data_IF_566661487023
#
_entry.id   IF_566661487023
#
_cell.length_a   1.000
_cell.length_b   1.000
_cell.length_c   1.000
_cell.angle_alpha   90.00
_cell.angle_beta   90.00
_cell.angle_gamma   90.00
#
_symmetry.space_group_name_H-M   'P 1'
#
loop_
_entity.id
_entity.type
_entity.pdbx_description
1 polymer ?
#
# COMPACT_ATOMS: atom_id res chain seq x y z
N UNK A 1 -36.97 -21.61 -5.55
CA UNK A 1 -36.50 -22.34 -4.35
C UNK A 1 -35.03 -21.85 -5.16
N UNK A 2 -34.50 -22.70 -6.05
CA UNK A 2 -32.78 -22.41 -7.14
C UNK A 2 -32.48 -20.71 -6.98
N UNK A 3 -33.32 -20.07 -7.50
CA UNK A 3 -32.91 -18.64 -7.72
C UNK A 3 -33.04 -17.87 -6.16
N UNK A 4 -33.54 -18.20 -5.15
CA UNK A 4 -33.38 -17.73 -3.77
C UNK A 4 -32.08 -18.46 -3.57
N UNK A 5 -31.68 -19.21 -3.66
CA UNK A 5 -30.48 -20.00 -3.19
C UNK A 5 -29.30 -19.48 -3.30
N UNK A 6 -29.58 -19.21 -5.32
CA UNK A 6 -28.20 -18.68 -5.64
C UNK A 6 -28.14 -16.96 -5.39
N UNK A 7 -28.95 -16.34 -5.28
CA UNK A 7 -28.86 -14.71 -4.29
C UNK A 7 -28.39 -14.71 -3.00
N UNK A 8 -29.11 -15.85 -2.61
CA UNK A 8 -28.56 -15.68 -0.94
C UNK A 8 -26.87 -15.95 -0.49
N UNK A 9 -26.21 -16.78 -1.68
CA UNK A 9 -25.08 -17.21 -1.82
C UNK A 9 -24.34 -16.34 -2.51
N UNK A 10 -24.85 -15.58 -3.25
CA UNK A 10 -24.09 -14.28 -4.07
C UNK A 10 -24.05 -13.14 -3.14
N UNK A 11 -24.99 -12.83 -2.20
CA UNK A 11 -25.06 -12.12 -0.93
C UNK A 11 -24.16 -12.23 0.01
N UNK A 12 -24.29 -13.42 0.33
CA UNK A 12 -23.02 -14.40 0.86
C UNK A 12 -21.49 -13.79 0.55
N UNK A 13 -21.29 -14.28 -0.41
CA UNK A 13 -19.96 -14.08 -1.25
C UNK A 13 -19.39 -12.76 -0.74
N UNK A 14 -20.13 -11.32 -1.37
CA UNK A 14 -20.09 -9.96 -1.37
C UNK A 14 -19.78 -9.80 -0.10
N UNK A 15 -20.77 -9.87 0.85
CA UNK A 15 -20.50 -9.86 2.38
C UNK A 15 -18.78 -10.56 2.65
N UNK A 16 -18.55 -11.55 2.52
CA UNK A 16 -17.30 -11.65 2.50
C UNK A 16 -16.45 -11.08 1.91
N UNK A 17 -16.24 -10.60 0.89
CA UNK A 17 -15.65 -9.99 0.39
C UNK A 17 -15.25 -8.48 0.87
N UNK A 18 -16.23 -7.80 1.28
CA UNK A 18 -16.35 -6.60 2.19
C UNK A 18 -15.78 -6.65 3.30
N UNK A 19 -15.51 -7.68 3.92
CA UNK A 19 -14.85 -8.19 5.48
C UNK A 19 -13.46 -8.80 5.61
N UNK A 20 -13.38 -9.35 4.30
CA UNK A 20 -11.74 -10.01 4.59
C UNK A 20 -10.81 -8.89 4.29
N UNK A 21 -9.73 -9.08 5.20
CA UNK A 21 -8.40 -8.54 5.62
C UNK A 21 -7.88 -8.29 4.37
N UNK A 22 -7.51 -6.60 4.38
CA UNK A 22 -6.45 -5.98 3.29
C UNK A 22 -5.52 -5.84 4.01
N UNK A 23 -3.93 -6.50 3.74
CA UNK A 23 -3.15 -6.37 4.74
C UNK A 23 -1.98 -5.87 3.82
N UNK A 24 -1.30 -4.56 4.51
CA UNK A 24 0.29 -4.40 3.75
C UNK A 24 1.42 -4.47 4.51
N UNK A 25 2.31 -4.55 3.99
CA UNK A 25 3.47 -5.21 4.35
C UNK A 25 4.86 -5.03 3.75
N UNK A 26 5.58 -4.10 3.99
CA UNK A 26 6.83 -3.55 3.95
C UNK A 26 7.76 -3.93 4.72
N UNK A 27 8.66 -4.68 4.64
CA UNK A 27 9.72 -5.00 5.10
C UNK A 27 11.34 -4.81 4.46
N UNK A 28 12.53 -3.61 4.70
CA UNK A 28 13.33 -3.52 3.90
C UNK A 28 14.85 -4.57 4.11
N UNK A 29 15.18 -5.05 5.52
CA UNK A 29 15.36 -6.28 5.90
C UNK A 29 15.48 -7.27 5.11
N UNK A 30 14.12 -7.98 4.88
CA UNK A 30 13.82 -9.26 4.12
C UNK A 30 13.75 -9.27 3.05
N UNK A 31 13.53 -7.94 2.47
CA UNK A 31 12.99 -7.35 0.82
C UNK A 31 11.48 -8.35 0.60
N UNK A 32 10.27 -8.33 1.54
CA UNK A 32 9.18 -8.44 1.69
C UNK A 32 8.55 -7.16 1.72
N UNK A 33 7.83 -7.23 0.28
CA UNK A 33 6.99 -5.69 -0.06
C UNK A 33 5.77 -7.02 -0.98
N UNK A 34 4.57 -6.91 -0.09
CA UNK A 34 3.55 -6.95 -0.60
C UNK A 34 1.73 -6.92 0.13
N UNK A 35 1.18 -6.96 -0.83
CA UNK A 35 -0.29 -6.64 -0.42
C UNK A 35 -0.86 -7.69 -0.54
N UNK A 36 -1.77 -7.77 0.42
CA UNK A 36 -2.68 -9.25 0.41
C UNK A 36 -4.35 -9.37 0.96
N UNK A 37 -4.93 -9.31 -0.06
CA UNK A 37 -6.26 -9.56 0.30
C UNK A 37 -6.32 -11.59 0.91
N UNK A 38 -6.59 -11.51 2.35
CA UNK A 38 -6.01 -12.31 3.10
C UNK A 38 -7.05 -13.57 2.80
N UNK A 39 -6.83 -14.67 2.13
CA UNK A 39 -7.15 -15.91 1.43
C UNK A 39 -7.78 -15.55 -0.16
N UNK A 40 -7.46 -14.83 -0.95
CA UNK A 40 -7.83 -14.52 -2.09
C UNK A 40 -6.92 -14.20 -3.14
N UNK A 41 -6.00 -13.03 -2.85
CA UNK A 41 -5.02 -12.84 -3.73
C UNK A 41 -3.73 -12.11 -2.87
N UNK A 42 -2.41 -12.19 -3.30
CA UNK A 42 -1.52 -11.42 -2.35
C UNK A 42 -0.35 -11.49 -4.00
N UNK A 43 -0.25 -10.00 -3.77
CA UNK A 43 0.42 -9.13 -4.89
C UNK A 43 1.92 -8.73 -3.85
N UNK A 44 3.17 -9.77 -4.80
CA UNK A 44 4.56 -9.12 -4.64
C UNK A 44 5.48 -8.26 -5.15
N UNK A 45 5.71 -7.17 -4.63
CA UNK A 45 7.10 -6.40 -5.29
C UNK A 45 8.72 -7.48 -5.31
N UNK A 46 8.65 -7.84 -6.48
CA UNK A 46 10.32 -8.70 -6.33
C UNK A 46 10.95 -7.54 -7.25
N UNK A 47 12.35 -7.68 -7.28
CA UNK A 47 13.34 -7.24 -7.91
C UNK A 47 13.64 -8.22 -9.05
N UNK A 48 13.78 -8.00 -10.15
CA UNK A 48 14.34 -8.61 -11.31
C UNK A 48 15.35 -8.29 -11.99
N UNK A 49 15.98 -9.05 -12.90
CA UNK A 49 16.91 -8.88 -13.21
C UNK A 49 17.13 -7.97 -14.98
N UNK A 50 16.17 -7.89 -15.69
CA UNK A 50 15.83 -7.51 -16.85
C UNK A 50 15.00 -5.74 -16.30
N UNK A 51 13.80 -6.10 -15.81
CA UNK A 51 13.39 -4.47 -14.87
C UNK A 51 13.99 -4.47 -13.83
N UNK A 52 14.27 -3.50 -12.56
CA UNK A 52 14.26 -2.97 -11.83
C UNK A 52 13.17 -3.49 -10.66
N UNK A 53 12.25 -4.13 -10.66
CA UNK A 53 10.80 -4.02 -10.19
C UNK A 53 9.99 -5.05 -11.13
N UNK A 54 9.45 -6.03 -10.53
CA UNK A 54 8.60 -6.73 -11.09
C UNK A 54 7.45 -6.74 -9.79
N UNK A 55 5.73 -6.99 -10.64
CA UNK A 55 4.55 -7.23 -9.52
C UNK A 55 4.41 -8.45 -9.76
N UNK A 56 4.29 -9.54 -8.77
CA UNK A 56 4.02 -11.09 -9.26
C UNK A 56 2.77 -10.86 -8.10
N UNK A 57 1.24 -11.34 -9.09
CA UNK A 57 -0.05 -11.21 -8.34
C UNK A 57 0.11 -12.95 -8.25
N UNK A 58 -0.16 -13.85 -6.91
CA UNK A 58 -0.81 -14.81 -6.81
C UNK A 58 -2.42 -14.65 -6.68
N UNK A 59 -3.48 -14.79 -7.74
CA UNK A 59 -4.76 -14.77 -6.90
C UNK A 59 -5.49 -16.35 -7.18
N UNK A 60 -5.90 -16.70 -6.12
CA UNK A 60 -6.60 -18.55 -6.10
C UNK A 60 -5.27 -19.18 -6.11
N UNK A 61 -5.58 -19.83 -7.76
CA UNK A 61 -4.76 -20.92 -8.44
C UNK A 61 -3.63 -20.22 -9.62
N UNK A 62 -4.48 -18.61 -9.83
CA UNK A 62 -3.67 -18.28 -11.05
C UNK A 62 -2.30 -17.22 -10.66
N UNK A 63 -1.16 -17.45 -11.56
CA UNK A 63 0.21 -16.26 -11.01
C UNK A 63 -0.11 -15.23 -12.46
N UNK A 64 0.00 -13.63 -12.32
CA UNK A 64 0.06 -12.84 -13.20
C UNK A 64 1.59 -12.44 -13.16
N UNK A 65 1.97 -11.82 -13.80
CA UNK A 65 3.29 -10.77 -13.56
C UNK A 65 3.21 -9.24 -14.28
N UNK A 66 2.82 -8.39 -13.85
CA UNK A 66 2.93 -7.18 -14.36
C UNK A 66 4.58 -6.26 -14.15
N UNK A 67 4.90 -5.47 -15.34
CA UNK A 67 5.95 -4.87 -15.20
C UNK A 67 5.66 -3.24 -14.95
N UNK A 68 5.96 -2.70 -13.73
CA UNK A 68 5.40 -1.84 -13.74
C UNK A 68 6.13 -0.19 -14.97
N UNK A 69 7.10 -0.42 -15.26
CA UNK A 69 8.14 0.74 -16.01
C UNK A 69 8.17 0.07 -16.99
N UNK A 70 7.64 -1.25 -17.86
CA UNK A 70 7.51 -1.27 -19.65
C UNK A 70 6.31 0.06 -20.15
N UNK A 71 5.86 0.84 -19.49
CA UNK A 71 4.38 1.75 -19.75
C UNK A 71 5.02 3.21 -19.76
N UNK A 72 6.28 3.53 -19.05
CA UNK A 72 6.47 4.87 -19.34
C UNK A 72 7.11 5.55 -20.28
N UNK A 73 7.35 4.55 -20.66
CA UNK A 73 7.89 5.22 -22.45
C UNK A 73 7.29 5.01 -23.57
N UNK A 74 6.27 4.30 -23.90
CA UNK A 74 5.29 3.76 -24.96
C UNK A 74 4.09 4.61 -24.95
N UNK A 75 4.21 6.25 -24.64
CA UNK A 75 3.12 7.45 -25.10
C UNK A 75 3.70 7.77 -26.44
N UNK A 76 3.59 6.98 -27.04
CA UNK A 76 3.36 7.01 -28.56
C UNK A 76 2.37 8.30 -28.70
N UNK A 77 3.37 9.49 -29.54
CA UNK A 77 2.81 10.93 -29.70
C UNK A 77 1.19 10.40 -30.80
N UNK A 78 0.08 10.84 -29.85
CA UNK A 78 -1.26 10.61 -30.26
C UNK A 78 -1.50 11.59 -31.29
N UNK A 79 -1.33 12.19 -32.34
CA UNK A 79 -2.00 13.31 -33.18
C UNK A 79 -2.65 14.30 -32.18
N UNK A 80 -2.32 15.01 -31.98
CA UNK A 80 -3.44 16.87 -31.20
C UNK A 80 -4.46 16.40 -32.54
N UNK A 81 -5.82 16.18 -31.92
CA UNK A 81 -6.84 16.44 -32.69
C UNK A 81 -7.97 16.85 -31.66
N UNK A 82 -8.86 17.84 -31.49
CA UNK A 82 -9.87 18.38 -30.95
C UNK A 82 -10.07 18.85 -29.37
N UNK A 83 -9.87 20.08 -29.56
CA UNK A 83 -10.68 21.12 -28.38
C UNK A 83 -11.23 20.39 -27.39
N UNK A 84 -11.03 19.69 -26.45
CA UNK A 84 -12.05 19.24 -25.52
C UNK A 84 -11.83 20.50 -24.24
N UNK A 85 -12.76 20.83 -23.60
CA UNK A 85 -13.01 21.95 -22.80
C UNK A 85 -12.39 21.23 -21.43
N UNK A 86 -11.57 22.14 -20.74
CA UNK A 86 -10.58 21.48 -19.88
C UNK A 86 -11.54 21.59 -18.66
N UNK A 87 -11.86 20.26 -18.55
CA UNK A 87 -12.48 19.76 -16.94
C UNK A 87 -12.04 20.48 -16.14
N UNK A 88 -12.19 20.98 -15.49
CA UNK A 88 -11.20 21.38 -14.13
C UNK A 88 -11.25 20.59 -13.03
N UNK A 89 -9.71 20.13 -13.04
CA UNK A 89 -9.56 19.03 -12.45
C UNK A 89 -10.05 19.15 -10.98
N UNK A 90 -10.92 18.29 -10.58
CA UNK A 90 -11.40 18.24 -9.00
C UNK A 90 -10.31 18.13 -8.21
N UNK A 91 -9.65 19.30 -7.41
CA UNK A 91 -8.93 19.62 -6.77
C UNK A 91 -9.06 18.37 -5.82
N UNK A 92 -7.91 17.29 -5.56
CA UNK A 92 -8.07 16.33 -4.73
C UNK A 92 -7.82 16.81 -3.34
N UNK A 93 -9.13 16.76 -2.90
CA UNK A 93 -9.24 17.73 -1.35
C UNK A 93 -8.16 16.61 -0.69
N UNK A 94 -7.09 17.53 -0.12
CA UNK A 94 -5.95 16.60 1.16
C UNK A 94 -6.68 15.85 2.41
N UNK A 95 -7.34 16.66 2.69
CA UNK A 95 -8.33 16.05 3.88
C UNK A 95 -9.36 14.56 3.81
N UNK A 96 -9.56 14.11 2.22
CA UNK A 96 -10.09 12.99 1.86
C UNK A 96 -8.62 11.83 2.16
N UNK A 97 -7.64 12.00 1.34
CA UNK A 97 -6.73 11.39 1.48
C UNK A 97 -6.20 10.75 2.77
N UNK A 98 -6.44 11.93 3.90
CA UNK A 98 -6.05 11.80 5.21
C UNK A 98 -7.04 10.79 6.27
N UNK A 99 -8.32 10.83 5.54
CA UNK A 99 -9.44 10.26 6.14
C UNK A 99 -9.47 8.79 5.62
N UNK A 100 -8.74 8.75 4.71
CA UNK A 100 -8.68 7.12 3.73
C UNK A 100 -7.25 6.83 4.55
N UNK A 101 -6.52 7.17 4.98
CA UNK A 101 -5.13 6.50 5.47
C UNK A 101 -5.06 6.38 6.98
N UNK A 102 -6.49 7.07 7.63
CA UNK A 102 -6.85 6.59 9.22
C UNK A 102 -7.61 5.11 8.70
N UNK A 103 -8.06 4.94 7.75
CA UNK A 103 -9.09 3.72 7.87
C UNK A 103 -8.34 2.36 8.33
N UNK A 104 -6.30 2.74 7.84
CA UNK A 104 -5.60 1.66 8.20
C UNK A 104 -5.18 1.35 9.79
N UNK A 105 -5.54 0.42 10.04
CA UNK A 105 -4.70 0.10 11.58
C UNK A 105 -3.37 -0.42 11.22
N UNK A 106 -2.96 0.52 11.75
CA UNK A 106 -0.95 0.52 11.59
C UNK A 106 -0.78 -0.98 13.18
N UNK A 107 -0.44 -1.92 12.31
CA UNK A 107 -0.14 -2.73 13.51
C UNK A 107 1.69 -3.05 13.88
N UNK A 108 1.96 -2.95 12.99
CA UNK A 108 4.00 -2.38 13.46
C UNK A 108 4.58 -1.43 12.38
N UNK A 109 5.07 -0.70 13.41
CA UNK A 109 5.68 0.64 12.37
C UNK A 109 6.83 0.52 13.55
N UNK A 110 8.19 0.40 12.68
CA UNK A 110 9.26 0.43 12.75
C UNK A 110 10.57 0.74 11.94
N UNK A 111 11.08 1.72 12.44
CA UNK A 111 12.27 2.45 12.05
C UNK A 111 13.71 2.43 12.35
N UNK A 112 14.46 1.84 12.03
CA UNK A 112 15.85 1.51 12.15
C UNK A 112 17.05 2.46 11.72
N UNK A 113 17.60 3.39 11.81
CA UNK A 113 17.79 4.65 10.77
C UNK A 113 19.64 4.66 11.32
N UNK A 114 20.22 4.78 10.37
CA UNK A 114 21.54 5.18 10.16
C UNK A 114 22.14 6.05 9.14
N UNK A 115 22.53 7.29 9.41
CA UNK A 115 22.95 8.46 8.54
C UNK A 115 24.42 8.34 7.70
N UNK A 116 25.27 7.50 8.60
CA UNK A 116 26.42 7.58 8.54
C UNK A 116 27.60 8.51 8.98
N UNK A 117 26.38 9.26 9.54
CA UNK A 117 27.29 10.06 10.45
C UNK A 117 26.63 10.30 12.05
N UNK A 118 27.59 10.09 12.96
CA UNK A 118 27.60 10.13 14.06
C UNK A 118 27.01 11.30 15.13
N UNK A 119 27.48 12.27 14.34
CA UNK A 119 26.85 13.66 14.91
C UNK A 119 25.02 13.55 14.60
N UNK A 120 24.90 13.57 13.43
CA UNK A 120 23.66 13.45 12.68
C UNK A 120 22.80 11.87 13.43
N UNK A 121 23.04 11.33 13.29
CA UNK A 121 22.31 10.53 14.25
C UNK A 121 22.30 10.82 15.85
N UNK A 122 23.21 11.49 16.68
CA UNK A 122 23.15 11.62 17.58
C UNK A 122 21.87 12.90 17.82
N UNK A 123 21.78 13.86 16.86
CA UNK A 123 20.69 14.68 16.84
C UNK A 123 19.63 14.14 16.60
N UNK A 124 19.29 13.34 16.13
CA UNK A 124 18.08 12.39 15.82
C UNK A 124 17.79 11.67 17.13
N UNK A 125 18.52 11.37 18.03
CA UNK A 125 17.67 10.93 19.26
C UNK A 125 16.67 11.43 20.07
N UNK A 126 16.61 12.86 20.12
CA UNK A 126 15.63 14.01 20.70
C UNK A 126 14.25 13.63 20.25
N UNK A 127 14.78 13.43 19.08
CA UNK A 127 13.20 13.38 18.15
C UNK A 127 12.49 12.13 17.97
N UNK A 128 13.45 11.21 18.09
CA UNK A 128 12.99 9.74 17.77
C UNK A 128 12.75 9.66 19.48
N UNK A 129 13.14 9.89 20.07
CA UNK A 129 12.47 9.47 21.44
C UNK A 129 11.24 10.32 21.58
N UNK A 130 11.23 11.59 21.30
CA UNK A 130 10.21 12.11 21.63
C UNK A 130 8.50 11.50 20.45
N UNK A 131 8.60 10.90 19.01
CA UNK A 131 7.99 10.01 18.09
C UNK A 131 7.43 8.52 19.07
N UNK A 132 8.64 8.31 19.92
CA UNK A 132 8.28 6.52 20.59
C UNK A 132 7.55 6.56 21.87
N UNK A 133 7.47 8.04 22.06
CA UNK A 133 6.00 8.34 23.42
C UNK A 133 5.19 8.00 22.35
N UNK A 134 4.52 8.26 21.02
CA UNK A 134 3.02 8.90 20.64
C UNK A 134 2.78 7.71 19.23
N UNK A 135 3.76 6.94 18.47
CA UNK A 135 3.48 6.82 17.18
C UNK A 135 4.18 5.54 16.90
N UNK A 136 5.50 5.02 17.45
CA UNK A 136 5.78 3.81 17.05
C UNK A 136 7.60 3.33 17.43
N UNK A 137 7.77 2.70 16.88
CA UNK A 137 9.26 1.82 17.55
C UNK A 137 10.30 2.58 16.81
N UNK A 138 10.94 3.70 16.51
CA UNK A 138 11.73 4.45 16.13
C UNK A 138 13.47 4.62 16.35
N UNK A 139 14.63 4.13 16.21
CA UNK A 139 15.60 3.27 16.55
C UNK A 139 16.63 4.22 15.54
N UNK A 140 17.73 4.38 15.91
CA UNK A 140 18.76 5.06 15.53
C UNK A 140 19.87 3.93 16.31
N UNK A 141 21.36 3.73 15.27
CA UNK A 141 22.07 3.26 15.16
C UNK A 141 23.30 3.54 14.57
N UNK A 142 24.42 3.19 14.82
CA UNK A 142 25.74 3.23 14.48
C UNK A 142 26.50 2.41 13.94
N UNK A 143 25.73 1.28 13.20
CA UNK A 143 26.74 0.17 12.23
C UNK A 143 26.23 -0.05 10.93
N UNK A 144 25.64 1.18 10.24
CA UNK A 144 25.36 1.35 9.03
C UNK A 144 24.07 1.09 8.61
N UNK A 145 22.90 0.02 9.10
CA UNK A 145 21.89 -0.75 9.27
C UNK A 145 20.62 0.25 8.88
N UNK A 146 20.13 0.25 7.83
CA UNK A 146 18.37 0.57 7.72
C UNK A 146 17.82 -0.07 7.37
N UNK A 147 16.72 -0.12 8.20
CA UNK A 147 15.69 -0.93 8.49
C UNK A 147 13.69 -0.07 8.39
N UNK A 148 13.13 -0.36 7.54
CA UNK A 148 11.89 0.01 7.94
C UNK A 148 11.11 -1.69 7.86
N UNK A 149 10.14 -1.42 8.75
CA UNK A 149 8.80 -2.15 8.88
C UNK A 149 7.68 -1.52 9.09
N UNK A 150 6.76 -1.70 8.01
CA UNK A 150 5.49 -1.05 7.85
C UNK A 150 4.64 -2.25 7.89
N UNK A 151 3.54 -2.76 8.98
CA UNK A 151 2.17 -3.43 8.94
C UNK A 151 1.45 -2.93 9.13
N UNK A 152 0.44 -2.78 8.02
CA UNK A 152 -1.14 -1.87 8.09
C UNK A 152 -1.94 -3.08 8.04
N UNK A 153 -2.80 -3.24 8.54
CA UNK A 153 -4.21 -3.52 7.95
C UNK A 153 -5.51 -3.00 7.94
N UNK A 154 -6.69 -3.24 6.76
CA UNK A 154 -8.00 -2.55 6.92
C UNK A 154 -8.83 -3.57 6.14
N UNK A 155 -9.70 -3.68 5.98
CA UNK A 155 -10.97 -4.53 5.07
C UNK A 155 -12.04 -3.43 4.14
N UNK A 156 -12.13 -3.84 3.14
CA UNK A 156 -12.43 -3.18 1.86
C UNK A 156 -13.96 -1.93 2.49
N UNK A 157 -14.43 -2.71 3.29
CA UNK A 157 -15.59 -1.72 3.76
C UNK A 157 -15.25 -0.57 4.64
N UNK A 158 -14.23 -0.25 5.16
CA UNK A 158 -13.84 0.67 5.84
C UNK A 158 -13.51 2.04 4.81
N UNK A 159 -12.94 1.47 3.83
CA UNK A 159 -12.24 1.96 2.60
C UNK A 159 -13.50 2.55 1.85
N UNK A 160 -14.31 1.86 1.62
CA UNK A 160 -15.79 2.43 0.98
C UNK A 160 -16.36 3.04 1.60
N UNK A 161 -16.69 2.99 3.09
CA UNK A 161 -17.54 3.79 3.99
C UNK A 161 -16.68 5.48 3.94
N UNK A 162 -15.47 5.52 4.20
CA UNK A 162 -14.87 6.89 3.99
C UNK A 162 -15.19 7.58 2.33
N UNK A 163 -14.89 6.81 1.32
CA UNK A 163 -15.21 7.17 0.14
C UNK A 163 -17.02 7.74 -0.09
N UNK A 164 -17.77 7.07 0.53
CA UNK A 164 -19.22 7.36 0.28
C UNK A 164 -19.65 8.48 1.30
N UNK A 165 -19.12 8.28 2.32
CA UNK A 165 -19.30 9.86 3.42
C UNK A 165 -18.35 10.97 3.22
N UNK A 166 -17.62 11.56 2.21
CA UNK A 166 -16.88 12.15 1.63
C UNK A 166 -17.84 13.41 1.36
#
# INVERSE_FOLDING_TARGET
MVLFIILVVLCLVIVYLLFVKLVFFIDTANNEYYIQLKGLAKAYIEPDKEELVRVHIKALFMNFYIYPFDYVGKSGKKKISKKHAVKKKKSFESKKIVRLLQTFKVNKFLIDIDTGNCITNAKLYPMFSALNHHIGHFRINFYGNNQLVLHMQNRPINIIKTIINT
#
